data_IF_447338790989
#
_entry.id   IF_447338790989
#
_cell.length_a   1.000
_cell.length_b   1.000
_cell.length_c   1.000
_cell.angle_alpha   90.00
_cell.angle_beta   90.00
_cell.angle_gamma   90.00
#
_symmetry.space_group_name_H-M   'P 1'
#
loop_
_entity.id
_entity.type
_entity.pdbx_description
1 polymer ?
#
# COMPACT_ATOMS: atom_id res chain seq x y z
N UNK A 1 25.98 13.33 -25.31
CA UNK A 1 25.11 12.90 -24.62
C UNK A 1 25.04 12.16 -23.97
N UNK A 2 25.47 11.95 -22.93
CA UNK A 2 25.60 9.87 -21.84
C UNK A 2 23.62 9.39 -21.99
N UNK A 3 23.96 8.36 -22.63
CA UNK A 3 22.48 7.41 -22.56
C UNK A 3 22.93 6.97 -21.21
N UNK A 4 21.68 7.19 -20.20
CA UNK A 4 21.47 6.84 -19.18
C UNK A 4 20.78 5.62 -19.27
N UNK A 5 21.26 4.45 -19.05
CA UNK A 5 21.15 3.00 -19.64
C UNK A 5 19.63 2.89 -18.20
N UNK A 6 18.33 3.20 -18.91
CA UNK A 6 17.04 2.88 -17.84
C UNK A 6 17.66 1.72 -17.36
N UNK A 7 17.84 1.27 -15.90
CA UNK A 7 17.77 -0.10 -15.54
C UNK A 7 16.50 -0.71 -15.44
N UNK A 8 16.30 -1.40 -15.79
CA UNK A 8 14.99 -1.99 -16.19
C UNK A 8 15.11 -3.05 -15.27
N UNK A 9 13.56 -3.29 -14.12
CA UNK A 9 13.36 -3.62 -13.19
C UNK A 9 12.34 -3.63 -12.05
N UNK A 10 12.05 -4.21 -11.19
CA UNK A 10 11.28 -3.94 -9.67
C UNK A 10 12.23 -3.11 -9.12
N UNK A 11 11.61 -1.84 -8.22
CA UNK A 11 12.09 -1.07 -7.58
C UNK A 11 11.21 -0.98 -6.10
N UNK A 12 11.86 -1.63 -5.13
CA UNK A 12 11.23 -1.23 -4.29
C UNK A 12 10.91 0.22 -3.65
N UNK A 13 9.51 0.40 -3.42
CA UNK A 13 9.22 2.12 -3.06
C UNK A 13 8.60 2.42 -1.74
N UNK A 14 8.20 1.24 -1.16
CA UNK A 14 7.43 1.33 0.20
C UNK A 14 7.25 0.04 1.02
N UNK A 15 7.78 -0.44 2.05
CA UNK A 15 7.82 -1.38 2.95
C UNK A 15 7.50 -1.01 4.19
N UNK A 16 6.42 -1.44 4.68
CA UNK A 16 6.25 -1.07 6.29
C UNK A 16 7.39 -1.64 7.31
N UNK A 17 7.78 -1.00 8.68
CA UNK A 17 8.85 -1.46 9.52
C UNK A 17 8.56 -2.97 9.78
N UNK A 18 9.34 -3.29 10.08
CA UNK A 18 9.64 -4.71 11.30
C UNK A 18 8.56 -4.70 12.00
N UNK A 19 7.56 -5.74 12.28
CA UNK A 19 6.57 -5.46 13.29
C UNK A 19 5.16 -5.11 12.41
N UNK A 20 4.95 -4.73 11.38
CA UNK A 20 3.88 -4.21 10.69
C UNK A 20 3.75 -2.80 10.95
N UNK A 21 2.52 -2.36 10.56
CA UNK A 21 1.82 -0.88 10.92
C UNK A 21 0.76 -1.58 11.81
N UNK A 22 0.18 -1.18 13.00
CA UNK A 22 -0.53 -1.19 13.33
C UNK A 22 -2.15 -0.60 13.53
N UNK A 23 -2.86 -1.35 13.55
CA UNK A 23 -4.79 -0.61 13.02
C UNK A 23 -5.04 -1.52 14.31
N UNK A 24 -6.39 -0.46 14.79
CA UNK A 24 -7.36 -0.22 15.95
C UNK A 24 -8.40 -0.02 15.45
N UNK A 25 -9.04 -0.73 16.34
CA UNK A 25 -10.35 -1.14 16.11
C UNK A 25 -11.00 0.27 15.03
N UNK A 26 -11.83 0.16 13.94
CA UNK A 26 -13.16 1.16 13.83
C UNK A 26 -12.41 2.83 13.53
N UNK A 27 -10.85 2.87 13.33
CA UNK A 27 -10.29 3.78 12.77
C UNK A 27 -9.35 3.86 11.80
N UNK A 28 -9.92 4.08 10.55
CA UNK A 28 -9.25 4.05 9.30
C UNK A 28 -7.45 4.40 10.06
N UNK A 29 -6.47 3.90 9.21
CA UNK A 29 -5.29 4.79 9.67
C UNK A 29 -4.76 4.84 8.00
N UNK A 30 -3.91 5.91 7.63
CA UNK A 30 -3.04 5.69 6.77
C UNK A 30 -1.25 4.90 7.14
N UNK A 31 -1.36 3.63 6.58
CA UNK A 31 -0.42 3.07 5.96
C UNK A 31 1.21 3.99 5.88
N UNK A 32 0.95 4.70 5.31
CA UNK A 32 1.48 5.54 4.45
C UNK A 32 2.12 6.80 4.73
N UNK A 33 1.78 7.17 6.08
CA UNK A 33 1.72 8.72 7.18
C UNK A 33 2.90 9.18 6.81
N UNK A 34 4.24 8.67 7.14
CA UNK A 34 5.39 9.12 7.11
C UNK A 34 5.53 9.82 5.32
N UNK A 35 4.55 9.52 4.62
CA UNK A 35 4.71 9.81 3.38
C UNK A 35 3.73 10.81 2.96
N UNK A 36 3.31 12.28 3.35
CA UNK A 36 2.26 12.90 3.75
C UNK A 36 1.93 13.17 2.29
N UNK A 37 2.15 12.75 0.76
CA UNK A 37 1.82 13.02 -0.42
C UNK A 37 1.67 11.40 -1.17
N UNK A 38 2.19 10.63 -0.50
CA UNK A 38 1.60 9.22 -1.18
C UNK A 38 2.94 8.33 -1.73
N UNK A 39 2.96 6.91 -1.80
CA UNK A 39 4.15 6.52 -2.48
C UNK A 39 4.29 7.29 -3.99
N UNK A 40 4.97 7.75 -4.36
CA UNK A 40 5.64 8.03 -5.86
C UNK A 40 5.24 6.82 -6.80
N UNK A 41 4.70 6.76 -7.34
CA UNK A 41 4.15 6.01 -8.70
C UNK A 41 4.30 6.29 -10.24
N UNK A 42 3.93 7.47 -9.75
CA UNK A 42 4.03 8.19 -11.60
C UNK A 42 5.35 7.12 -12.51
N UNK A 43 6.55 7.63 -11.83
CA UNK A 43 7.52 7.17 -12.93
C UNK A 43 7.91 5.60 -13.52
N UNK A 44 6.80 4.95 -12.59
CA UNK A 44 6.24 3.35 -13.08
C UNK A 44 5.52 2.55 -14.17
N UNK A 45 5.52 2.19 -14.83
CA UNK A 45 4.67 1.49 -16.02
C UNK A 45 3.47 0.56 -14.93
N UNK A 46 3.93 0.06 -13.96
CA UNK A 46 2.99 -1.26 -13.67
C UNK A 46 3.70 -0.40 -12.09
N UNK A 47 2.80 -0.82 -10.59
CA UNK A 47 3.06 -1.24 -9.38
C UNK A 47 2.72 -2.35 -9.35
N UNK A 48 3.30 -3.42 -8.55
CA UNK A 48 2.76 -4.32 -7.39
C UNK A 48 2.81 -4.41 -6.08
N UNK A 49 1.73 -4.53 -5.37
CA UNK A 49 1.44 -4.61 -3.86
C UNK A 49 0.94 -5.86 -3.66
N UNK A 50 2.17 -5.84 -2.27
CA UNK A 50 1.65 -7.07 -1.18
C UNK A 50 1.20 -6.57 0.04
N UNK A 51 0.49 -6.95 0.22
CA UNK A 51 -0.21 -7.11 1.70
C UNK A 51 -0.86 -8.20 2.61
N UNK A 52 -0.55 -7.77 3.37
CA UNK A 52 -1.07 -8.62 4.74
C UNK A 52 -1.53 -8.51 6.03
N UNK A 53 -2.63 -9.23 6.47
CA UNK A 53 -3.10 -8.86 8.19
C UNK A 53 -2.33 -10.42 8.57
N UNK A 54 -1.56 -9.95 9.40
CA UNK A 54 -0.79 -11.08 10.48
C UNK A 54 -1.73 -11.68 11.35
N UNK A 55 -1.11 -13.11 11.29
CA UNK A 55 -2.08 -14.09 12.39
C UNK A 55 -1.86 -13.66 13.45
N UNK A 56 -1.48 -12.52 14.35
CA UNK A 56 -1.69 -12.25 15.40
C UNK A 56 -2.84 -11.06 16.00
N UNK A 57 -3.57 -10.63 14.57
CA UNK A 57 -4.42 -9.39 14.31
C UNK A 57 -5.85 -10.01 15.02
N UNK A 58 -6.60 -9.53 15.76
CA UNK A 58 -7.36 -9.38 16.43
C UNK A 58 -8.94 -9.72 15.43
N UNK A 59 -8.80 -9.45 14.61
CA UNK A 59 -9.93 -9.54 13.08
C UNK A 59 -9.83 -9.08 11.88
N UNK A 60 -10.98 -8.74 11.21
CA UNK A 60 -10.19 -8.51 9.70
C UNK A 60 -9.51 -6.99 9.48
N UNK A 61 -8.78 -7.13 8.56
CA UNK A 61 -8.97 -5.85 8.23
C UNK A 61 -9.03 -5.41 6.70
N UNK A 62 -9.49 -4.23 6.39
CA UNK A 62 -10.00 -3.64 4.94
C UNK A 62 -8.44 -2.45 4.79
N UNK A 63 -8.33 -3.10 3.64
CA UNK A 63 -7.02 -2.25 3.01
C UNK A 63 -7.85 -1.36 2.01
N UNK A 64 -7.64 -0.01 1.93
CA UNK A 64 -8.00 0.90 0.67
C UNK A 64 -6.52 1.40 -0.57
N UNK A 65 -6.72 0.95 -1.17
CA UNK A 65 -5.92 1.24 -2.28
C UNK A 65 -5.85 2.84 -2.97
N UNK A 66 -5.67 3.83 -2.52
CA UNK A 66 -6.28 5.39 -3.19
C UNK A 66 -5.19 6.10 -4.09
N UNK A 67 -5.49 6.33 -4.55
CA UNK A 67 -4.38 6.91 -6.01
C UNK A 67 -4.92 8.95 -5.55
N UNK A 68 -3.68 9.53 -5.39
CA UNK A 68 -3.41 10.92 -4.99
C UNK A 68 -3.03 11.39 -6.28
N UNK A 69 -3.63 12.80 -6.51
CA UNK A 69 -2.94 14.20 -7.26
C UNK A 69 -3.00 15.46 -6.45
N UNK A 70 -1.51 15.79 -6.33
CA UNK A 70 -1.18 16.66 -5.70
C UNK A 70 -1.98 16.98 -4.28
N UNK A 71 -1.71 16.03 -3.59
CA UNK A 71 -2.38 15.72 -1.96
C UNK A 71 -3.84 15.61 -1.55
N UNK A 72 -4.11 15.34 -2.86
CA UNK A 72 -6.01 15.18 -3.13
C UNK A 72 -5.88 13.25 -3.03
N UNK A 73 -6.77 12.75 -2.33
CA UNK A 73 -7.32 11.76 -2.54
C UNK A 73 -8.26 11.98 -4.30
N UNK A 74 -8.18 11.19 -5.13
CA UNK A 74 -8.45 11.34 -6.49
C UNK A 74 -9.17 10.05 -6.69
N UNK A 75 -8.91 9.05 -6.42
CA UNK A 75 -9.91 7.98 -6.88
C UNK A 75 -9.60 6.47 -5.83
N UNK A 76 -9.87 5.65 -5.37
CA UNK A 76 -10.00 4.12 -4.78
C UNK A 76 -9.87 3.30 -6.03
N UNK A 77 -8.31 2.92 -5.95
CA UNK A 77 -7.73 1.96 -6.80
C UNK A 77 -8.23 0.46 -6.48
N UNK A 78 -8.26 0.20 -5.60
CA UNK A 78 -9.39 -0.98 -4.88
C UNK A 78 -9.32 -1.09 -3.40
N UNK A 79 -10.43 -2.22 -3.37
CA UNK A 79 -10.71 -2.33 -1.86
C UNK A 79 -10.86 -3.79 -1.07
N UNK A 80 -9.91 -4.35 -0.55
CA UNK A 80 -9.50 -5.53 0.22
C UNK A 80 -9.70 -6.23 1.11
N UNK A 81 -10.47 -7.08 1.61
CA UNK A 81 -10.69 -7.27 3.20
C UNK A 81 -9.96 -8.64 3.68
N UNK A 82 -9.06 -8.69 4.31
CA UNK A 82 -7.84 -9.83 4.59
C UNK A 82 -8.44 -10.20 6.02
N UNK A 83 -8.79 -11.80 6.44
CA UNK A 83 -9.10 -12.15 7.91
C UNK A 83 -7.57 -12.43 8.60
N UNK A 84 -7.17 -12.56 9.61
CA UNK A 84 -6.00 -12.93 10.11
C UNK A 84 -4.99 -13.89 9.43
N UNK A 85 -3.93 -14.05 9.08
CA UNK A 85 -3.16 -14.43 8.82
C UNK A 85 -3.12 -14.47 6.89
N UNK A 86 -4.20 -13.74 6.25
CA UNK A 86 -4.35 -13.57 4.81
C UNK A 86 -2.92 -12.63 4.28
N UNK A 87 -3.05 -12.72 3.12
CA UNK A 87 -2.08 -12.12 2.37
C UNK A 87 -2.79 -11.80 0.79
N UNK A 88 -2.38 -10.69 0.25
CA UNK A 88 -2.91 -10.26 -1.37
C UNK A 88 -1.77 -10.05 -1.74
N UNK A 89 -1.56 -10.33 -3.28
CA UNK A 89 -0.56 -9.76 -4.44
C UNK A 89 -1.08 -9.20 -5.70
N UNK A 90 -0.88 -8.00 -5.78
CA UNK A 90 -1.60 -7.68 -6.81
C UNK A 90 -1.21 -6.60 -7.72
N UNK A 91 -1.02 -6.55 -8.94
CA UNK A 91 -0.57 -5.94 -9.65
C UNK A 91 -1.15 -4.60 -10.80
N UNK A 92 -1.19 -3.50 -11.08
CA UNK A 92 -1.87 -2.58 -11.04
C UNK A 92 -1.25 -1.73 -12.13
N UNK A 93 -1.38 -1.30 -13.30
CA UNK A 93 -1.17 -0.63 -14.56
C UNK A 93 -1.45 1.20 -13.93
N UNK A 94 -0.38 1.74 -13.91
CA UNK A 94 -0.66 3.22 -13.25
C UNK A 94 0.05 4.33 -14.23
N UNK A 95 -0.60 4.38 -15.25
CA UNK A 95 0.20 5.86 -15.97
C UNK A 95 -0.14 6.78 -15.35
N UNK A 96 0.90 7.73 -14.48
CA UNK A 96 1.03 8.90 -13.56
C UNK A 96 0.22 8.45 -12.15
N UNK A 97 0.68 9.53 -11.39
CA UNK A 97 -0.22 9.80 -9.99
C UNK A 97 1.07 9.03 -8.78
N UNK A 98 0.58 9.31 -7.50
CA UNK A 98 0.68 8.94 -5.91
C UNK A 98 0.11 7.91 -5.50
N UNK A 99 0.39 7.42 -4.76
CA UNK A 99 -0.34 6.22 -4.11
C UNK A 99 -0.43 6.09 -2.32
N UNK A 100 -1.42 6.33 -1.97
CA UNK A 100 -1.69 5.99 -0.64
C UNK A 100 -1.94 4.34 -0.30
N UNK A 101 -1.93 4.32 1.00
CA UNK A 101 -2.54 2.91 1.80
C UNK A 101 -3.55 3.73 2.87
N UNK A 102 -4.91 2.87 3.05
CA UNK A 102 -5.14 3.12 4.12
C UNK A 102 -5.74 1.68 4.20
N UNK A 103 -5.55 1.50 5.96
CA UNK A 103 -6.28 0.11 6.76
C UNK A 103 -6.90 -0.01 7.63
N UNK A 104 -8.16 -0.44 7.73
CA UNK A 104 -8.92 -0.07 9.01
C UNK A 104 -9.40 -1.54 9.27
N UNK A 105 -9.43 -1.94 10.23
CA UNK A 105 -9.55 -2.98 11.24
C UNK A 105 -11.01 -3.21 11.54
N UNK A 106 -11.73 -4.49 11.66
CA UNK A 106 -13.07 -4.76 11.68
C UNK A 106 -13.61 -4.04 13.06
N UNK A 107 -14.80 -3.31 13.20
CA UNK A 107 -15.51 -2.84 14.26
C UNK A 107 -15.29 -4.04 15.56
N UNK A 108 -14.59 -3.67 16.62
CA UNK A 108 -14.96 -4.35 17.81
C UNK A 108 -14.15 -5.32 17.98
N UNK A 109 -13.04 -5.47 16.47
CA UNK A 109 -11.38 -6.53 16.79
C UNK A 109 -10.71 -5.29 17.46
N UNK A 110 -9.62 -6.09 18.48
CA UNK A 110 -9.09 -5.12 19.35
C UNK A 110 -7.76 -4.74 18.45
N UNK A 111 -6.43 -5.12 18.84
CA UNK A 111 -5.21 -4.74 17.94
C UNK A 111 -4.77 -5.60 16.68
N UNK A 112 -4.60 -5.06 15.82
CA UNK A 112 -4.53 -5.58 14.58
C UNK A 112 -2.96 -5.17 14.02
N UNK A 113 -2.70 -6.13 12.94
CA UNK A 113 -1.01 -5.41 12.54
C UNK A 113 -0.92 -5.89 10.84
N UNK A 114 -0.75 -4.80 10.27
CA UNK A 114 -0.62 -5.56 8.54
C UNK A 114 0.98 -5.00 8.15
N UNK A 115 1.46 -5.75 6.92
CA UNK A 115 2.79 -5.60 6.80
C UNK A 115 2.04 -5.27 4.99
N UNK A 116 2.90 -4.24 4.31
CA UNK A 116 2.50 -3.93 3.24
C UNK A 116 3.86 -3.86 2.36
N UNK A 117 3.74 -4.09 1.23
CA UNK A 117 5.32 -3.62 -0.05
C UNK A 117 4.50 -3.02 -0.85
N UNK A 118 5.29 -2.36 -1.88
CA UNK A 118 4.87 -1.51 -2.97
C UNK A 118 6.48 -1.68 -3.91
N UNK A 119 6.46 -2.12 -4.52
CA UNK A 119 7.16 -2.08 -5.89
C UNK A 119 6.79 -1.50 -7.02
N UNK A 120 7.59 -0.80 -7.94
CA UNK A 120 7.31 -0.42 -9.17
C UNK A 120 8.48 -0.86 -10.06
N UNK A 121 7.58 -0.84 -10.95
CA UNK A 121 8.06 -1.72 -12.39
C UNK A 121 8.43 -0.64 -13.53
N UNK A 122 9.54 -0.27 -14.27
CA UNK A 122 10.45 0.38 -15.40
C UNK A 122 11.18 -0.38 -16.01
N UNK A 123 10.72 -0.12 -18.09
CA UNK A 123 11.57 -0.35 -18.98
C UNK A 123 13.12 0.47 -18.61
#
# INVERSE_FOLDING_TARGET
>A
MSHQRIKSGNHLLFVTEPGGHIVRSGKPVEVTEDLSEGIQVQPFYTIRIVGGNRVISEGAVTFKLIMKINRVSFLVLDTLTLEPGEQFTRTYDVPGLMLAIKAEGEHGAGLNAVDVAVFGYKF
#
